data_IF_523722243016
#
_entry.id   IF_523722243016
#
_cell.length_a   1.000
_cell.length_b   1.000
_cell.length_c   1.000
_cell.angle_alpha   90.00
_cell.angle_beta   90.00
_cell.angle_gamma   90.00
#
_symmetry.space_group_name_H-M   'P 1'
#
loop_
_entity.id
_entity.type
_entity.pdbx_description
1 polymer ?
#
# COMPACT_ATOMS: atom_id res chain seq x y z
N UNK A 1 -5.30 -23.11 12.52
CA UNK A 1 -4.30 -21.93 12.94
C UNK A 1 -5.86 -21.25 13.15
N UNK A 2 -5.20 -20.24 14.07
CA UNK A 2 -6.57 -19.24 14.69
C UNK A 2 -6.54 -18.24 14.19
N UNK A 3 -7.90 -17.77 13.14
CA UNK A 3 -8.13 -16.71 12.46
C UNK A 3 -7.14 -15.26 13.32
N UNK A 4 -6.45 -14.40 12.33
CA UNK A 4 -5.53 -13.21 12.58
C UNK A 4 -6.56 -11.89 13.01
N UNK A 5 -6.78 -11.86 13.98
CA UNK A 5 -7.34 -10.86 14.68
C UNK A 5 -7.29 -9.30 14.38
N UNK A 6 -5.19 -9.49 14.52
CA UNK A 6 -4.62 -7.99 14.90
C UNK A 6 -3.68 -8.10 13.84
N UNK A 7 -2.78 -7.51 14.11
CA UNK A 7 -1.08 -7.15 13.91
C UNK A 7 -0.81 -6.14 14.55
N UNK A 8 0.73 -6.46 14.78
CA UNK A 8 1.24 -4.86 15.25
C UNK A 8 2.02 -4.19 14.60
N UNK A 9 1.71 -2.86 14.36
CA UNK A 9 2.26 -1.93 13.19
C UNK A 9 4.22 -2.26 13.74
N UNK A 10 4.76 -3.30 13.72
CA UNK A 10 6.14 -3.57 14.13
C UNK A 10 6.41 -3.18 14.95
N UNK A 11 7.17 -2.80 15.88
CA UNK A 11 7.93 -2.47 16.80
C UNK A 11 7.25 -1.50 18.33
N UNK A 12 6.56 -0.74 17.08
CA UNK A 12 5.64 0.38 17.98
C UNK A 12 4.60 0.64 18.32
N UNK A 13 3.94 -1.26 18.62
CA UNK A 13 2.93 -1.47 20.25
C UNK A 13 1.63 -0.97 19.41
N UNK A 14 1.52 0.37 17.90
CA UNK A 14 0.14 0.05 17.75
C UNK A 14 -0.36 -1.28 16.93
N UNK A 15 -1.52 -1.54 17.33
CA UNK A 15 -2.21 -2.54 16.92
C UNK A 15 -3.21 -2.01 16.13
N UNK A 16 -3.18 -2.78 14.84
CA UNK A 16 -4.00 -2.78 13.22
C UNK A 16 -4.51 -3.95 13.26
N UNK A 17 -5.68 -3.64 12.24
CA UNK A 17 -6.26 -4.80 12.07
C UNK A 17 -5.67 -5.66 10.75
N UNK A 18 -5.93 -6.54 10.54
CA UNK A 18 -4.99 -8.04 9.65
C UNK A 18 -4.29 -7.42 8.56
N UNK A 19 -5.65 -6.31 7.70
CA UNK A 19 -4.94 -5.73 6.50
C UNK A 19 -5.46 -4.26 7.05
N UNK A 20 -4.48 -3.48 5.75
CA UNK A 20 -5.61 -2.20 6.02
C UNK A 20 -6.06 -2.05 4.52
N UNK A 21 -6.29 -0.55 3.70
CA UNK A 21 -6.34 -0.26 2.68
C UNK A 21 -5.71 0.79 2.04
N UNK A 22 -5.36 0.24 0.74
CA UNK A 22 -4.73 1.44 0.24
C UNK A 22 -5.42 2.76 -0.60
N UNK A 23 -5.58 3.85 -0.55
CA UNK A 23 -6.54 4.73 -0.85
C UNK A 23 -6.12 5.68 -2.05
N UNK A 24 -4.67 4.96 -2.59
CA UNK A 24 -4.54 5.20 -3.99
C UNK A 24 -5.57 5.38 -4.91
N UNK A 25 -6.62 4.43 -5.15
CA UNK A 25 -7.42 4.41 -6.25
C UNK A 25 -8.22 5.38 -6.23
N UNK A 26 -8.80 6.16 -5.12
CA UNK A 26 -9.46 7.06 -4.59
C UNK A 26 -8.85 8.44 -4.18
N UNK A 27 -7.54 8.76 -4.71
CA UNK A 27 -7.07 9.69 -4.79
C UNK A 27 -7.55 10.51 -6.08
N UNK A 28 -8.45 10.11 -7.62
CA UNK A 28 -8.47 10.56 -8.17
C UNK A 28 -7.27 10.77 -8.79
N UNK A 29 -7.25 11.20 -10.38
CA UNK A 29 -6.18 11.53 -11.72
C UNK A 29 -5.58 12.60 -10.66
N UNK A 30 -4.16 12.01 -11.15
CA UNK A 30 -2.67 13.33 -11.55
C UNK A 30 -1.89 12.74 -12.19
N UNK A 31 -0.49 14.08 -12.79
CA UNK A 31 -0.03 13.44 -14.00
C UNK A 31 1.75 13.68 -13.25
N UNK A 32 2.34 12.96 -14.38
CA UNK A 32 3.78 13.42 -13.78
C UNK A 32 4.00 13.60 -15.67
N UNK A 33 3.84 14.76 -16.09
CA UNK A 33 4.21 15.48 -17.31
C UNK A 33 2.45 15.03 -18.20
N UNK A 34 2.90 14.07 -19.10
CA UNK A 34 1.62 13.28 -19.97
C UNK A 34 1.02 11.64 -19.24
N UNK A 35 1.89 11.47 -18.62
CA UNK A 35 1.68 10.10 -17.74
C UNK A 35 0.96 10.01 -16.86
N UNK A 36 -0.57 9.26 -16.76
CA UNK A 36 -1.04 9.17 -15.94
C UNK A 36 -0.44 8.58 -14.79
N UNK A 37 -0.66 9.16 -13.25
CA UNK A 37 -0.18 8.37 -12.13
C UNK A 37 -1.48 7.94 -11.43
N UNK A 38 -2.72 7.98 -11.69
CA UNK A 38 -4.08 8.32 -10.70
C UNK A 38 -4.73 6.75 -11.77
N UNK A 39 -5.68 6.61 -11.31
CA UNK A 39 -6.53 5.66 -11.23
C UNK A 39 -8.10 5.72 -12.22
N UNK A 40 -8.23 7.09 -12.71
CA UNK A 40 -9.11 8.19 -13.71
C UNK A 40 -10.11 8.73 -12.06
N UNK A 41 -11.16 9.00 -13.39
CA UNK A 41 -12.42 9.95 -12.19
C UNK A 41 -12.63 8.70 -11.12
N UNK A 42 -13.19 9.46 -9.69
CA UNK A 42 -13.65 9.48 -9.03
C UNK A 42 -14.89 9.96 -8.39
N UNK A 43 -15.54 8.97 -7.32
CA UNK A 43 -16.71 9.53 -6.34
C UNK A 43 -16.77 9.40 -4.74
N UNK A 44 -16.37 10.57 -4.41
CA UNK A 44 -15.80 10.96 -3.64
C UNK A 44 -17.19 9.89 -2.27
N UNK A 45 -18.33 10.46 -2.29
CA UNK A 45 -19.29 9.70 -1.54
C UNK A 45 -19.22 8.79 -1.59
N UNK A 46 -19.00 7.68 -2.35
CA UNK A 46 -18.67 6.05 -2.68
C UNK A 46 -17.62 6.04 -1.91
N UNK A 47 -16.28 6.41 -2.35
CA UNK A 47 -15.50 6.41 -1.64
C UNK A 47 -15.11 6.72 0.08
N UNK A 48 -16.36 7.37 0.45
CA UNK A 48 -16.41 7.87 2.10
C UNK A 48 -17.19 6.16 2.64
N UNK A 49 -18.18 6.25 1.75
CA UNK A 49 -19.22 4.70 2.12
C UNK A 49 -18.59 3.99 2.30
N UNK A 50 -17.16 3.22 1.61
CA UNK A 50 -16.43 2.26 1.37
C UNK A 50 -15.65 2.36 2.18
N UNK A 51 -14.93 4.01 2.83
CA UNK A 51 -14.13 3.28 3.90
C UNK A 51 -15.18 3.07 5.22
N UNK A 52 -16.18 3.85 5.54
CA UNK A 52 -17.09 3.69 6.52
C UNK A 52 -17.42 2.02 7.03
N UNK A 53 -17.52 1.29 5.64
CA UNK A 53 -17.89 -0.11 5.23
C UNK A 53 -16.43 -0.74 5.70
N UNK A 54 -15.38 -0.27 5.38
CA UNK A 54 -14.13 -1.06 5.96
C UNK A 54 -13.96 -1.04 7.83
N UNK A 55 -14.54 -0.13 8.23
CA UNK A 55 -14.80 0.67 9.46
C UNK A 55 -15.86 -0.72 10.13
N UNK A 56 -16.49 -0.93 9.79
CA UNK A 56 -17.73 -1.32 10.69
C UNK A 56 -17.37 -2.88 9.91
N UNK A 57 -16.12 -3.08 9.01
CA UNK A 57 -15.76 -4.98 9.07
C UNK A 57 -14.23 -4.94 9.46
N UNK A 58 -14.02 -3.98 10.97
CA UNK A 58 -12.73 -4.20 11.51
C UNK A 58 -11.65 -3.25 11.46
N UNK A 59 -11.75 -3.21 9.62
CA UNK A 59 -10.40 -2.55 9.34
C UNK A 59 -10.23 -1.13 9.75
N UNK A 60 -8.47 -0.66 10.47
CA UNK A 60 -8.56 0.39 11.19
C UNK A 60 -7.12 1.03 10.32
N UNK A 61 -6.53 0.54 9.59
CA UNK A 61 -5.60 0.71 8.81
C UNK A 61 -6.04 1.32 7.24
N UNK A 62 -5.39 2.81 6.92
CA UNK A 62 -5.48 3.38 6.13
C UNK A 62 -4.16 3.80 5.58
N UNK A 63 -3.88 3.56 4.23
CA UNK A 63 -2.49 3.84 3.90
C UNK A 63 -2.81 4.88 2.39
N UNK A 64 -2.28 5.99 2.36
CA UNK A 64 -2.42 7.08 1.29
C UNK A 64 -0.97 7.93 1.21
N UNK A 65 -0.81 8.95 0.44
CA UNK A 65 0.46 9.33 0.19
C UNK A 65 0.16 10.81 0.09
N UNK A 66 0.43 12.04 -0.34
CA UNK A 66 0.44 13.61 -0.36
C UNK A 66 -0.15 13.91 -1.84
N UNK A 67 0.98 12.96 -2.15
CA UNK A 67 0.50 13.26 -3.97
C UNK A 67 -0.39 12.39 -4.21
N UNK A 68 -1.18 11.20 -3.75
CA UNK A 68 -2.25 10.97 -4.31
C UNK A 68 -3.56 11.88 -4.81
N UNK A 69 -3.69 11.88 -6.12
CA UNK A 69 -4.93 12.84 -6.34
C UNK A 69 -4.30 14.36 -6.24
N UNK A 70 -2.95 14.65 -5.69
CA UNK A 70 -2.42 15.67 -5.35
C UNK A 70 -3.04 16.75 -3.99
N UNK A 71 -2.93 15.43 -3.14
CA UNK A 71 -3.56 16.00 -2.16
C UNK A 71 -5.09 15.38 -1.76
N UNK A 72 -5.76 15.44 -2.92
CA UNK A 72 -7.04 14.98 -2.64
C UNK A 72 -7.87 13.58 -2.01
N UNK A 73 -6.50 12.64 -1.84
CA UNK A 73 -6.66 10.95 -0.96
C UNK A 73 -7.04 11.45 0.07
N UNK A 74 -5.95 12.28 0.94
CA UNK A 74 -5.67 13.15 2.36
C UNK A 74 -7.12 13.87 2.41
N UNK A 75 -7.30 14.79 1.80
CA UNK A 75 -8.79 15.37 2.03
C UNK A 75 -9.51 14.63 2.11
N UNK A 76 -10.30 13.14 1.48
CA UNK A 76 -11.10 12.15 1.71
C UNK A 76 -11.12 11.71 2.53
N UNK A 77 -9.76 11.43 3.38
CA UNK A 77 -10.06 10.50 4.48
C UNK A 77 -10.30 11.36 5.41
N UNK A 78 -9.60 12.74 5.56
CA UNK A 78 -10.45 13.88 6.46
C UNK A 78 -11.54 13.96 6.61
N UNK A 79 -12.59 13.97 5.33
CA UNK A 79 -13.78 13.69 5.69
C UNK A 79 -14.50 12.58 6.16
N UNK A 80 -14.02 11.73 5.29
CA UNK A 80 -14.26 10.75 6.13
C UNK A 80 -14.00 10.09 7.76
N UNK A 81 -13.30 10.80 8.44
CA UNK A 81 -12.77 10.47 9.87
C UNK A 81 -12.99 11.85 10.55
N UNK A 82 -13.95 12.53 10.14
CA UNK A 82 -14.29 13.65 10.92
C UNK A 82 -14.97 13.54 12.67
N UNK A 83 -14.20 13.90 13.33
CA UNK A 83 -14.85 12.92 14.91
C UNK A 83 -14.52 11.22 15.17
N UNK A 84 -13.73 10.41 14.56
CA UNK A 84 -13.05 9.69 15.11
C UNK A 84 -11.95 9.24 14.61
N UNK A 85 -11.11 10.61 14.46
CA UNK A 85 -9.47 10.27 14.07
C UNK A 85 -8.81 9.52 14.99
N UNK A 86 -9.07 8.98 16.28
CA UNK A 86 -8.73 8.11 17.27
C UNK A 86 -8.61 6.70 17.06
N UNK A 87 -9.78 6.42 16.28
CA UNK A 87 -10.54 5.12 16.21
C UNK A 87 -9.16 4.04 14.80
N UNK A 88 -8.67 5.47 14.06
CA UNK A 88 -8.11 4.64 12.81
C UNK A 88 -6.25 4.72 12.95
N UNK A 89 -5.82 4.38 12.17
CA UNK A 89 -4.29 4.15 12.01
C UNK A 89 -3.96 4.75 10.49
N UNK A 90 -3.54 6.25 10.26
CA UNK A 90 -3.40 6.64 9.03
C UNK A 90 -1.89 6.91 8.75
N UNK A 91 -1.31 6.18 7.74
CA UNK A 91 -0.23 5.84 6.88
C UNK A 91 -0.34 7.07 5.71
N UNK A 92 0.42 8.32 5.89
CA UNK A 92 0.67 8.93 4.33
C UNK A 92 1.94 8.76 4.03
N UNK A 93 2.22 9.19 3.03
CA UNK A 93 3.88 9.34 2.50
C UNK A 93 4.08 10.93 2.12
N UNK A 94 5.47 10.98 1.91
CA UNK A 94 6.37 12.51 1.82
C UNK A 94 7.04 12.26 0.40
N UNK A 95 7.56 12.92 -0.04
CA UNK A 95 8.97 13.23 -0.87
C UNK A 95 8.25 13.42 -2.30
N UNK A 96 7.14 13.48 -2.82
CA UNK A 96 7.09 14.09 -4.69
C UNK A 96 6.23 15.53 -3.95
N UNK A 97 6.62 16.72 -4.92
CA UNK A 97 6.32 18.11 -4.47
C UNK A 97 5.14 17.87 -5.96
N UNK A 98 4.26 18.55 -5.46
CA UNK A 98 2.50 18.86 -7.03
C UNK A 98 2.18 20.11 -6.52
N UNK A 99 1.83 20.11 -7.76
CA UNK A 99 0.83 21.21 -7.68
C UNK A 99 -0.81 21.24 -7.91
N UNK A 100 -1.23 21.26 -6.42
CA UNK A 100 -2.75 21.06 -6.30
C UNK A 100 -3.98 21.59 -7.61
N UNK A 101 -3.92 22.32 -8.00
CA UNK A 101 -4.58 22.83 -9.03
C UNK A 101 -4.21 22.48 -10.33
N UNK A 102 -3.13 22.02 -11.05
CA UNK A 102 -3.08 21.60 -11.97
C UNK A 102 -3.04 19.76 -11.89
N UNK A 103 -2.53 19.76 -10.72
CA UNK A 103 -2.85 18.22 -10.58
C UNK A 103 -1.63 17.49 -11.00
N UNK A 104 -0.38 18.33 -10.82
CA UNK A 104 1.00 17.49 -11.76
C UNK A 104 1.91 17.23 -10.61
N UNK A 105 2.97 16.11 -10.45
CA UNK A 105 3.98 16.09 -10.12
C UNK A 105 5.13 16.67 -10.70
N UNK A 106 5.68 17.87 -9.56
CA UNK A 106 6.56 18.90 -10.10
C UNK A 106 7.79 18.47 -10.00
N UNK A 107 8.09 17.31 -9.01
CA UNK A 107 9.47 17.24 -8.27
C UNK A 107 9.38 16.13 -7.49
N UNK A 108 10.85 16.31 -6.62
CA UNK A 108 10.89 15.87 -5.29
C UNK A 108 11.50 16.47 -4.28
N UNK A 109 11.18 16.22 -3.12
CA UNK A 109 12.12 17.49 -2.24
C UNK A 109 12.49 16.44 -0.71
N UNK A 110 13.63 15.76 -0.60
CA UNK A 110 13.71 15.05 0.35
C UNK A 110 14.57 16.11 1.09
N UNK A 111 14.62 17.37 1.20
CA UNK A 111 15.62 17.98 2.00
C UNK A 111 15.07 18.05 3.66
N UNK A 112 15.34 18.29 4.62
CA UNK A 112 15.18 18.45 5.85
C UNK A 112 13.79 19.37 6.08
N UNK A 113 14.31 20.15 5.14
CA UNK A 113 12.79 21.66 5.23
C UNK A 113 11.63 21.18 4.16
N UNK A 114 12.02 20.36 3.18
CA UNK A 114 11.10 19.78 2.54
C UNK A 114 9.63 18.43 3.11
N UNK A 115 10.24 17.99 3.88
CA UNK A 115 10.08 16.76 4.45
C UNK A 115 9.25 17.35 5.72
N UNK A 116 9.79 18.74 6.20
CA UNK A 116 8.94 19.41 7.65
C UNK A 116 7.54 19.98 6.67
N UNK A 117 7.71 20.77 5.59
CA UNK A 117 6.64 21.33 4.80
C UNK A 117 5.10 20.20 4.59
N UNK A 118 6.24 18.52 3.67
CA UNK A 118 5.26 18.31 3.16
C UNK A 118 4.50 17.54 4.36
N UNK A 119 5.43 17.13 5.80
CA UNK A 119 4.22 16.51 6.94
C UNK A 119 3.38 17.46 7.04
N UNK A 120 3.45 19.57 7.62
CA UNK A 120 2.45 19.81 7.63
C UNK A 120 1.40 19.97 6.57
N UNK A 121 1.76 20.38 5.49
CA UNK A 121 0.77 20.08 4.25
C UNK A 121 0.07 18.94 4.59
N UNK A 122 0.07 17.24 5.16
CA UNK A 122 -0.57 16.44 5.14
C UNK A 122 -0.91 16.84 5.86
N UNK A 123 -0.72 17.09 7.77
CA UNK A 123 -1.55 17.22 8.59
C UNK A 123 -2.59 18.38 8.74
N UNK A 124 -2.43 19.48 7.65
CA UNK A 124 -3.64 20.47 7.28
C UNK A 124 -4.83 19.67 6.36
N UNK A 125 -4.26 18.99 5.04
CA UNK A 125 -5.04 18.29 4.54
C UNK A 125 -5.84 16.93 5.34
N UNK A 126 -5.11 16.40 6.15
CA UNK A 126 -5.27 15.35 7.05
C UNK A 126 -6.72 15.54 8.00
N UNK A 127 -6.89 17.50 8.17
CA UNK A 127 -7.41 17.91 9.21
C UNK A 127 -6.77 16.88 11.08
N UNK A 128 -6.08 16.70 11.10
CA UNK A 128 -5.23 15.95 12.39
C UNK A 128 -3.94 16.61 12.92
N UNK A 129 -3.60 16.69 14.20
CA UNK A 129 -2.48 17.11 14.29
C UNK A 129 -1.21 15.96 14.81
N UNK A 130 -1.86 14.72 14.45
CA UNK A 130 -0.81 13.83 13.91
C UNK A 130 -0.88 12.94 12.69
N UNK A 131 0.33 11.98 12.70
CA UNK A 131 0.17 11.18 11.64
C UNK A 131 1.07 9.69 12.30
N UNK A 132 -0.25 8.45 12.22
CA UNK A 132 0.60 7.57 12.86
C UNK A 132 1.81 6.95 12.18
N UNK A 133 1.58 6.50 10.76
CA UNK A 133 3.03 6.23 10.35
C UNK A 133 3.15 7.11 8.70
N UNK A 134 4.47 7.96 9.35
CA UNK A 134 5.23 8.44 7.87
C UNK A 134 6.11 8.27 7.30
N UNK A 135 6.05 7.79 5.74
CA UNK A 135 6.84 7.03 4.86
C UNK A 135 7.61 7.58 4.07
N UNK A 136 9.02 7.63 3.59
CA UNK A 136 9.47 7.78 2.75
C UNK A 136 9.05 7.35 1.34
N UNK A 137 8.87 8.13 0.28
CA UNK A 137 7.94 7.24 -0.95
C UNK A 137 9.46 8.26 -1.84
N UNK A 138 10.12 7.06 -1.94
CA UNK A 138 11.27 6.86 -2.75
C UNK A 138 12.15 5.91 -2.74
N UNK A 139 11.22 4.82 -3.95
CA UNK A 139 11.61 3.47 -3.95
C UNK A 139 13.18 3.25 -4.03
N UNK A 140 13.87 4.59 -4.83
CA UNK A 140 15.31 4.53 -5.22
C UNK A 140 16.37 5.48 -4.88
N UNK A 141 15.71 5.97 -3.89
CA UNK A 141 16.72 7.09 -3.32
C UNK A 141 18.06 6.54 -2.72
N UNK A 142 18.88 6.49 -3.01
CA UNK A 142 20.38 6.18 -2.29
C UNK A 142 20.69 6.10 -1.00
N UNK A 143 20.85 5.21 -0.77
CA UNK A 143 20.45 4.81 0.78
C UNK A 143 21.94 5.44 1.75
N UNK A 144 22.91 5.68 0.96
CA UNK A 144 24.62 6.39 1.40
C UNK A 144 23.91 8.14 2.15
N UNK A 145 22.50 8.63 1.12
CA UNK A 145 22.02 9.85 1.26
C UNK A 145 20.77 10.12 2.29
N UNK A 146 20.41 8.85 2.69
CA UNK A 146 19.15 8.68 3.50
C UNK A 146 19.44 8.83 4.96
N UNK A 147 20.45 9.36 5.75
CA UNK A 147 20.84 9.45 6.90
C UNK A 147 20.17 10.75 7.34
N UNK A 148 19.91 11.65 6.61
CA UNK A 148 19.58 12.73 7.42
C UNK A 148 18.12 13.08 6.94
N UNK A 149 16.97 12.30 6.10
CA UNK A 149 15.91 11.72 5.73
C UNK A 149 15.24 11.52 7.32
N UNK A 150 16.58 10.01 7.69
CA UNK A 150 16.06 9.42 9.10
C UNK A 150 16.03 10.41 9.97
N UNK A 151 17.07 11.12 10.09
CA UNK A 151 17.54 12.20 11.08
C UNK A 151 16.35 13.23 11.17
N UNK A 152 15.51 13.74 10.18
CA UNK A 152 14.79 14.47 10.25
C UNK A 152 13.41 13.88 10.78
N UNK A 153 13.17 12.94 10.08
CA UNK A 153 11.87 11.81 10.89
C UNK A 153 11.89 11.74 12.34
N UNK A 154 13.00 11.48 12.97
CA UNK A 154 13.13 11.18 14.35
C UNK A 154 12.65 12.75 15.06
N UNK A 155 13.09 13.34 14.75
CA UNK A 155 13.23 14.75 14.95
C UNK A 155 11.41 14.63 15.12
N UNK A 156 10.80 14.72 13.57
CA UNK A 156 9.08 14.85 13.64
C UNK A 156 8.47 13.67 14.91
N UNK A 157 9.25 13.07 15.21
CA UNK A 157 8.62 11.78 16.28
C UNK A 157 8.44 12.71 17.71
N UNK A 158 9.83 13.32 17.75
CA UNK A 158 10.13 13.72 19.28
C UNK A 158 9.09 15.12 19.45
N UNK A 159 8.80 16.04 18.00
CA UNK A 159 7.76 16.85 18.38
C UNK A 159 6.11 16.58 18.25
N UNK A 160 6.05 15.12 18.14
CA UNK A 160 4.88 14.65 18.31
C UNK A 160 3.66 14.66 16.95
N UNK A 161 4.43 14.70 15.96
CA UNK A 161 4.08 15.25 14.52
C UNK A 161 3.27 13.86 13.92
N UNK A 162 4.53 13.10 13.99
CA UNK A 162 4.02 11.76 13.75
C UNK A 162 4.68 10.74 14.75
N UNK A 163 4.18 9.50 14.95
CA UNK A 163 3.86 8.08 16.10
C UNK A 163 5.24 7.81 15.45
N UNK A 164 5.15 7.40 14.36
CA UNK A 164 6.42 6.04 13.82
C UNK A 164 6.51 6.98 12.56
N UNK A 165 7.42 5.71 11.65
CA UNK A 165 7.88 6.24 10.17
C UNK A 165 8.87 5.04 9.83
N UNK A 166 8.76 4.95 8.32
CA UNK A 166 9.07 3.69 7.45
C UNK A 166 9.48 3.96 6.26
N UNK A 167 10.08 3.40 5.14
CA UNK A 167 10.18 3.54 4.04
C UNK A 167 9.62 2.86 2.87
N UNK A 168 8.96 3.70 1.56
CA UNK A 168 8.22 2.65 0.68
C UNK A 168 9.35 1.88 -0.15
N UNK A 169 10.17 1.05 -0.16
CA UNK A 169 11.24 0.43 -0.80
C UNK A 169 11.23 -0.77 -1.15
N UNK A 170 11.96 -1.84 -2.51
CA UNK A 170 12.02 -2.61 -2.30
C UNK A 170 13.37 -3.62 -1.79
N UNK A 171 14.53 -2.73 -1.70
CA UNK A 171 15.96 -3.11 -1.59
C UNK A 171 16.21 -2.83 0.01
N UNK A 172 16.81 -4.11 0.23
CA UNK A 172 16.98 -4.46 1.52
C UNK A 172 17.91 -3.86 2.20
N UNK A 173 18.96 -2.73 1.09
CA UNK A 173 19.97 -2.41 1.91
C UNK A 173 19.31 -0.75 2.33
N UNK A 174 18.60 0.31 1.59
CA UNK A 174 17.69 0.96 1.76
C UNK A 174 16.94 0.57 3.56
N UNK A 175 16.22 -0.78 3.38
CA UNK A 175 15.81 -1.17 4.91
C UNK A 175 16.76 -0.99 5.91
N UNK A 176 17.92 -1.16 5.63
CA UNK A 176 18.48 -1.10 6.92
C UNK A 176 19.03 -0.08 7.34
N UNK A 177 19.36 1.36 6.84
CA UNK A 177 19.24 2.50 6.85
C UNK A 177 18.56 2.72 8.32
N UNK A 178 17.30 2.79 7.51
CA UNK A 178 15.99 2.98 8.68
C UNK A 178 15.84 3.04 9.64
N UNK A 179 15.92 1.12 9.67
CA UNK A 179 15.85 -0.14 10.27
C UNK A 179 16.80 0.59 11.78
N UNK A 180 17.89 1.33 11.59
CA UNK A 180 18.64 1.45 12.77
C UNK A 180 17.92 3.06 13.42
N UNK A 181 17.16 3.82 13.29
CA UNK A 181 16.23 4.24 13.76
C UNK A 181 15.53 3.99 14.66
N UNK A 182 15.34 3.68 15.57
CA UNK A 182 14.25 3.14 16.96
C UNK A 182 12.57 3.60 16.60
N UNK A 183 12.39 4.63 16.27
CA UNK A 183 11.11 4.94 15.90
C UNK A 183 10.73 4.73 14.37
N UNK A 184 11.34 3.86 13.87
CA UNK A 184 10.85 3.03 12.42
C UNK A 184 10.54 1.49 12.54
N UNK A 185 9.34 1.85 11.82
CA UNK A 185 8.47 0.55 12.54
C UNK A 185 7.80 -0.15 11.51
N UNK A 186 8.11 0.22 9.84
CA UNK A 186 7.41 -0.40 8.46
C UNK A 186 8.13 -0.31 7.53
N UNK A 187 8.48 -1.46 6.41
CA UNK A 187 8.63 -0.77 5.72
C UNK A 187 7.61 -1.05 4.29
N UNK A 188 6.99 -0.09 3.14
CA UNK A 188 6.42 -0.53 2.51
C UNK A 188 6.96 -1.53 1.52
N UNK A 189 6.81 -2.38 0.86
CA UNK A 189 7.28 -2.93 0.00
C UNK A 189 6.25 -3.84 -1.25
N UNK A 190 6.80 -3.95 -2.41
CA UNK A 190 5.76 -4.53 -3.49
C UNK A 190 5.97 -6.21 -3.24
N UNK A 191 4.79 -6.24 -3.08
CA UNK A 191 4.49 -8.16 -2.52
C UNK A 191 3.36 -8.49 -2.96
N UNK A 192 3.49 -9.89 -3.65
CA UNK A 192 2.20 -10.54 -3.80
C UNK A 192 2.54 -12.04 -4.13
N UNK A 193 1.38 -12.84 -4.57
CA UNK A 193 1.70 -14.22 -4.73
C UNK A 193 2.33 -14.33 -5.80
N UNK A 194 2.29 -13.58 -7.04
CA UNK A 194 3.10 -13.33 -8.39
C UNK A 194 4.76 -13.05 -8.07
N UNK A 195 4.81 -12.23 -7.06
CA UNK A 195 5.82 -11.18 -6.95
C UNK A 195 6.55 -11.33 -5.25
N UNK A 196 7.57 -12.16 -5.02
CA UNK A 196 7.93 -12.09 -3.65
C UNK A 196 9.62 -11.33 -3.59
N UNK A 197 9.20 -10.50 -2.34
CA UNK A 197 10.63 -10.37 -1.91
C UNK A 197 11.27 -10.82 -0.22
N UNK A 198 11.87 -11.80 -0.70
CA UNK A 198 11.98 -12.82 0.68
C UNK A 198 13.02 -12.01 1.29
N UNK A 199 14.18 -11.42 0.89
CA UNK A 199 15.04 -10.47 1.36
C UNK A 199 14.52 -9.14 2.41
N UNK A 200 13.52 -8.72 1.69
CA UNK A 200 13.01 -7.44 2.35
C UNK A 200 12.11 -8.48 3.46
N UNK A 201 11.91 -9.17 3.60
CA UNK A 201 10.29 -9.70 4.64
C UNK A 201 11.87 -10.47 5.73
N UNK A 202 12.80 -10.86 4.91
CA UNK A 202 13.82 -11.61 6.44
C UNK A 202 13.86 -10.54 7.58
N UNK A 203 14.22 -9.07 6.62
CA UNK A 203 14.84 -8.06 7.59
C UNK A 203 13.80 -7.47 8.28
N UNK A 204 12.67 -7.49 7.87
CA UNK A 204 11.33 -6.69 8.40
C UNK A 204 11.34 -7.57 9.74
N UNK A 205 11.34 -9.16 9.55
CA UNK A 205 11.55 -10.26 10.98
C UNK A 205 12.57 -9.92 11.47
N UNK A 206 13.80 -9.72 11.27
CA UNK A 206 15.40 -9.58 11.96
C UNK A 206 15.05 -8.03 13.15
N UNK A 207 14.60 -6.91 12.21
CA UNK A 207 14.65 -5.56 13.04
C UNK A 207 12.72 -5.60 13.71
N UNK A 208 12.24 -6.26 13.44
CA UNK A 208 10.56 -6.35 14.06
C UNK A 208 9.89 -5.39 13.58
N UNK A 209 10.14 -4.99 11.91
CA UNK A 209 9.10 -4.02 11.27
C UNK A 209 7.74 -5.09 10.74
N UNK A 210 7.25 -4.16 10.63
CA UNK A 210 5.53 -4.02 9.83
C UNK A 210 6.02 -4.04 8.31
N UNK A 211 5.76 -5.71 7.57
CA UNK A 211 5.82 -5.54 6.30
C UNK A 211 4.37 -4.82 5.78
N UNK A 212 4.09 -3.68 5.22
CA UNK A 212 3.44 -3.06 4.51
C UNK A 212 3.17 -3.75 2.99
N UNK A 213 2.08 -4.13 2.46
CA UNK A 213 2.48 -4.96 1.50
C UNK A 213 1.61 -4.06 0.24
N UNK A 214 2.56 -3.09 -0.90
CA UNK A 214 1.53 -2.51 -1.61
C UNK A 214 1.50 -3.31 -2.87
N UNK A 215 0.46 -3.39 -3.54
CA UNK A 215 -0.06 -4.26 -4.96
C UNK A 215 -0.06 -5.38 -4.38
N UNK A 216 -1.23 -6.19 -3.56
CA UNK A 216 -1.24 -7.01 -3.02
C UNK A 216 -2.26 -8.01 -3.60
N UNK A 217 -2.79 -7.35 -5.06
CA UNK A 217 -3.34 -8.07 -5.80
C UNK A 217 -3.04 -7.76 -7.19
N UNK A 218 -1.73 -7.16 -7.49
CA UNK A 218 -0.96 -7.06 -8.38
C UNK A 218 -1.74 -5.91 -9.28
N UNK A 219 -2.45 -4.89 -8.87
CA UNK A 219 -2.71 -3.58 -9.76
C UNK A 219 -4.21 -4.15 -10.06
N UNK A 220 -4.68 -5.34 -9.29
CA UNK A 220 -6.06 -5.68 -9.71
C UNK A 220 -5.94 -7.52 -10.75
N UNK A 221 -5.10 -7.54 -10.96
CA UNK A 221 -4.84 -8.83 -11.89
C UNK A 221 -5.09 -9.58 -11.55
N UNK A 222 -4.91 -9.98 -9.93
CA UNK A 222 -5.29 -11.27 -9.31
C UNK A 222 -6.69 -11.19 -8.33
N UNK A 223 -7.25 -11.13 -9.30
CA UNK A 223 -8.84 -11.01 -9.23
C UNK A 223 -9.75 -11.84 -10.79
N UNK A 224 -11.26 -11.78 -10.55
CA UNK A 224 -11.38 -12.03 -11.82
C UNK A 224 -11.91 -11.10 -12.67
N UNK A 225 -11.51 -9.97 -12.41
CA UNK A 225 -12.50 -8.64 -12.84
C UNK A 225 -11.37 -8.72 -14.37
N UNK A 226 -10.36 -9.09 -14.66
CA UNK A 226 -10.03 -9.15 -16.11
C UNK A 226 -9.30 -10.02 -16.96
N UNK A 227 -9.94 -9.99 -18.30
CA UNK A 227 -9.90 -11.24 -19.37
C UNK A 227 -8.74 -10.19 -20.21
N UNK A 228 -8.70 -11.14 -21.23
CA UNK A 228 -7.50 -10.80 -22.31
C UNK A 228 -7.54 -9.56 -23.44
N UNK A 229 -9.11 -9.72 -23.51
CA UNK A 229 -9.95 -8.51 -23.74
C UNK A 229 -10.21 -7.22 -23.31
N UNK A 230 -9.89 -7.27 -22.23
CA UNK A 230 -10.04 -5.74 -20.91
C UNK A 230 -9.12 -4.57 -22.00
N UNK A 231 -9.79 -3.78 -21.72
CA UNK A 231 -9.16 -2.57 -22.51
C UNK A 231 -9.20 -1.35 -21.04
N UNK A 232 -8.29 -1.17 -20.69
CA UNK A 232 -8.36 0.24 -19.60
C UNK A 232 -8.20 1.95 -20.13
N UNK A 233 -9.17 2.65 -19.61
CA UNK A 233 -8.70 4.00 -19.91
C UNK A 233 -7.32 4.92 -20.36
N UNK A 234 -7.67 5.77 -21.14
CA UNK A 234 -5.96 6.26 -21.54
C UNK A 234 -5.62 7.30 -19.69
N UNK A 235 -6.37 7.28 -19.26
CA UNK A 235 -6.35 7.90 -17.70
C UNK A 235 -6.43 7.59 -16.65
N UNK A 236 -5.83 6.10 -16.66
CA UNK A 236 -5.79 5.13 -15.62
C UNK A 236 -4.21 4.75 -15.75
N UNK A 237 -3.56 4.60 -14.33
CA UNK A 237 -2.44 4.35 -14.50
C UNK A 237 -1.90 2.97 -15.39
N UNK A 238 -2.64 1.81 -15.54
CA UNK A 238 -2.54 1.32 -16.28
C UNK A 238 -2.99 1.11 -17.75
N UNK A 239 -3.29 1.87 -18.31
CA UNK A 239 -3.67 2.52 -19.27
C UNK A 239 -2.25 2.52 -20.48
N UNK A 240 -2.85 3.05 -21.76
CA UNK A 240 -1.67 3.24 -23.05
C UNK A 240 -0.61 3.81 -22.29
N UNK A 241 -0.93 4.89 -21.89
CA UNK A 241 0.53 5.78 -21.41
C UNK A 241 1.12 5.23 -19.64
N UNK A 242 0.99 4.21 -19.62
CA UNK A 242 1.31 3.38 -18.55
C UNK A 242 3.09 3.90 -18.14
N UNK A 243 3.33 4.18 -16.75
CA UNK A 243 4.44 4.34 -16.46
C UNK A 243 5.47 2.71 -16.56
N UNK A 244 7.12 3.27 -17.07
CA UNK A 244 7.79 2.02 -17.10
C UNK A 244 7.77 1.03 -15.86
N UNK A 245 7.94 1.46 -14.64
CA UNK A 245 7.21 0.20 -13.58
C UNK A 245 6.28 -0.66 -13.65
N UNK A 246 5.30 -0.07 -14.28
CA UNK A 246 3.75 -1.13 -14.56
C UNK A 246 3.87 -2.43 -15.33
N UNK A 247 4.58 -3.20 -14.78
CA UNK A 247 4.77 -4.51 -15.05
C UNK A 247 3.38 -6.08 -15.28
N UNK A 248 2.22 -5.53 -14.60
CA UNK A 248 1.00 -6.11 -14.53
C UNK A 248 0.15 -6.03 -16.11
N UNK A 249 0.14 -4.61 -16.53
CA UNK A 249 -0.50 -4.10 -17.49
C UNK A 249 0.56 -3.63 -18.46
N UNK A 250 -0.13 -3.48 -20.03
CA UNK A 250 0.61 -3.41 -20.97
C UNK A 250 -0.11 -2.79 -22.46
N UNK A 251 0.18 -1.36 -22.52
CA UNK A 251 -0.95 -0.90 -23.19
C UNK A 251 -2.05 -1.18 -22.93
N UNK A 252 -2.39 -0.92 -21.70
CA UNK A 252 -3.85 -0.99 -21.57
C UNK A 252 -4.26 -1.82 -21.06
N UNK A 253 -3.70 -3.06 -21.77
CA UNK A 253 -3.97 -4.65 -21.21
C UNK A 253 -3.12 -5.64 -20.12
N UNK A 254 -4.30 -6.62 -19.67
CA UNK A 254 -3.40 -7.22 -18.75
C UNK A 254 -2.34 -8.42 -19.60
N UNK A 255 -0.72 -8.07 -19.10
CA UNK A 255 0.31 -8.36 -19.11
C UNK A 255 0.34 -10.18 -19.49
N UNK A 256 0.14 -10.72 -20.51
CA UNK A 256 0.44 -11.93 -20.74
C UNK A 256 0.96 -12.73 -19.93
N UNK A 257 2.09 -13.14 -19.62
CA UNK A 257 3.16 -13.12 -18.78
C UNK A 257 2.69 -13.56 -17.39
N UNK A 258 2.15 -11.76 -16.43
CA UNK A 258 1.77 -12.16 -15.39
C UNK A 258 0.39 -12.60 -15.41
N UNK A 259 -0.47 -12.87 -16.41
CA UNK A 259 -1.95 -13.50 -16.84
C UNK A 259 -1.46 -15.05 -16.48
N UNK A 260 -0.40 -15.84 -16.92
CA UNK A 260 -0.29 -17.02 -16.96
C UNK A 260 0.50 -17.35 -15.52
N UNK A 261 0.81 -16.54 -15.05
CA UNK A 261 1.14 -16.92 -13.37
C UNK A 261 0.25 -16.62 -12.67
N UNK A 262 -0.64 -15.97 -13.04
CA UNK A 262 -1.47 -15.91 -11.73
C UNK A 262 -2.96 -17.53 -12.49
N UNK A 263 -2.99 -17.33 -13.43
CA UNK A 263 -3.88 -18.53 -13.98
C UNK A 263 -3.13 -20.09 -13.95
N UNK A 264 -1.91 -20.18 -13.50
CA UNK A 264 -1.63 -21.23 -12.84
C UNK A 264 -1.48 -21.05 -11.36
N UNK A 265 -1.90 -20.25 -10.69
CA UNK A 265 -1.75 -20.92 -9.20
C UNK A 265 -3.88 -20.17 -8.68
N UNK A 266 -4.85 -19.92 -9.55
CA UNK A 266 -5.82 -19.48 -9.94
C UNK A 266 -6.59 -20.60 -8.81
N UNK A 267 -6.81 -21.71 -8.82
CA UNK A 267 -7.17 -22.86 -8.27
C UNK A 267 -6.82 -22.91 -7.25
N UNK A 268 -5.58 -22.94 -6.47
CA UNK A 268 -5.40 -22.94 -4.84
C UNK A 268 -5.58 -21.87 -4.44
N UNK A 269 -5.18 -20.38 -5.07
CA UNK A 269 -6.01 -19.27 -4.46
C UNK A 269 -7.29 -19.70 -4.05
N UNK A 270 -8.20 -19.80 -5.17
CA UNK A 270 -9.92 -19.76 -5.15
C UNK A 270 -10.23 -21.23 -4.27
N UNK A 271 -9.66 -21.60 -3.59
CA UNK A 271 -9.95 -22.74 -3.04
C UNK A 271 -10.31 -22.74 -1.79
N UNK A 272 -11.33 -23.82 -0.81
CA UNK A 272 -12.02 -23.75 0.33
C UNK A 272 -13.20 -22.31 0.14
N UNK A 273 -13.52 -22.09 -0.78
CA UNK A 273 -15.06 -20.80 -1.22
C UNK A 273 -14.37 -19.47 -0.90
N UNK A 274 -13.05 -19.48 -1.17
CA UNK A 274 -12.41 -17.97 -0.99
C UNK A 274 -12.52 -17.26 -2.80
N UNK A 275 -12.46 -16.69 -3.22
CA UNK A 275 -11.97 -15.55 -4.25
C UNK A 275 -10.86 -15.39 -4.92
N UNK A 276 -9.64 -15.77 -5.76
CA UNK A 276 -8.62 -15.34 -6.01
C UNK A 276 -7.94 -13.91 -5.25
N UNK A 277 -8.72 -13.02 -5.06
CA UNK A 277 -8.41 -12.27 -4.23
C UNK A 277 -7.96 -12.52 -3.00
N UNK A 278 -9.57 -12.93 -2.24
CA UNK A 278 -8.85 -13.65 -1.13
C UNK A 278 -8.10 -14.47 -0.47
N UNK A 279 -7.90 -15.58 -1.65
CA UNK A 279 -6.99 -16.23 -1.59
C UNK A 279 -5.79 -15.56 -1.93
N UNK A 280 -4.98 -14.81 -2.30
CA UNK A 280 -3.99 -13.90 -2.59
C UNK A 280 -3.50 -13.27 -1.58
N UNK A 281 -4.72 -12.52 -0.30
CA UNK A 281 -4.46 -11.79 0.55
C UNK A 281 -3.81 -13.07 1.71
N UNK A 282 -4.52 -14.31 1.87
CA UNK A 282 -4.43 -15.34 2.50
C UNK A 282 -3.16 -15.96 2.48
N UNK A 283 -2.26 -15.98 0.95
CA UNK A 283 -1.15 -15.82 0.91
C UNK A 283 0.05 -15.40 1.38
N UNK A 284 -0.35 -14.12 1.15
CA UNK A 284 0.38 -12.87 2.15
C UNK A 284 0.62 -13.31 3.59
N UNK A 285 -0.87 -13.52 4.07
CA UNK A 285 -0.44 -13.47 6.05
C UNK A 285 -0.11 -15.14 5.92
N UNK A 286 0.15 -16.52 5.29
CA UNK A 286 1.20 -17.35 5.28
C UNK A 286 2.83 -17.32 4.97
N UNK A 287 2.86 -16.20 4.35
CA UNK A 287 4.41 -15.55 3.84
C UNK A 287 4.70 -15.33 4.98
N UNK A 288 4.62 -14.10 6.39
CA UNK A 288 5.24 -14.04 7.10
C UNK A 288 3.84 -13.05 8.34
N UNK A 289 4.26 -13.35 9.53
CA UNK A 289 3.90 -12.76 10.59
C UNK A 289 3.40 -11.44 10.36
N UNK A 290 4.80 -10.97 9.90
CA UNK A 290 5.04 -9.31 9.43
C UNK A 290 4.26 -8.64 8.18
N UNK A 291 3.78 -9.60 7.55
CA UNK A 291 2.81 -8.88 6.51
C UNK A 291 1.65 -8.24 7.11
N UNK A 292 1.16 -7.41 5.96
CA UNK A 292 0.30 -6.15 6.55
C UNK A 292 -0.33 -5.89 4.74
N UNK A 293 -1.15 -6.56 4.49
CA UNK A 293 -1.50 -6.19 3.18
C UNK A 293 -2.38 -5.31 2.93
N UNK A 294 -2.72 -3.96 1.85
CA UNK A 294 -3.15 -2.50 1.89
C UNK A 294 -3.59 -2.73 0.22
N UNK A 295 -4.57 -3.53 0.20
CA UNK A 295 -5.55 -3.90 -1.08
C UNK A 295 -6.41 -2.39 -1.18
N UNK A 296 -6.15 -2.30 -2.86
CA UNK A 296 -6.70 -0.86 -3.12
C UNK A 296 -8.38 -1.18 -3.45
N UNK A 297 -9.07 -0.05 -3.51
CA UNK A 297 -10.37 -0.03 -3.29
C UNK A 297 -11.08 1.20 -4.26
N UNK A 298 -12.61 1.37 -4.63
CA UNK A 298 -12.84 2.29 -5.47
C UNK A 298 -14.56 2.18 -4.71
N UNK A 299 -14.77 1.11 -4.63
CA UNK A 299 -16.14 0.99 -4.21
C UNK A 299 -16.54 0.13 -2.72
N UNK A 300 -17.74 0.71 -2.23
CA UNK A 300 -18.13 -0.45 -0.51
C UNK A 300 -17.92 -2.05 -1.23
N UNK A 301 -18.69 -2.70 -2.74
CA UNK A 301 -18.37 -4.24 -3.11
C UNK A 301 -17.02 -4.53 -3.18
N UNK A 302 -15.59 -3.99 -3.32
CA UNK A 302 -14.71 -4.20 -3.47
C UNK A 302 -14.31 -4.11 -2.27
N UNK A 303 -14.54 -3.07 -1.40
CA UNK A 303 -13.95 -3.46 0.28
C UNK A 303 -14.37 -4.37 0.75
N UNK A 304 -15.64 -5.23 0.98
CA UNK A 304 -16.35 -6.13 1.25
C UNK A 304 -15.73 -7.38 1.06
N UNK A 305 -15.44 -7.83 -0.01
CA UNK A 305 -14.58 -8.47 -1.06
C UNK A 305 -13.39 -8.55 -0.34
N UNK A 306 -12.40 -7.76 -0.28
CA UNK A 306 -11.11 -8.01 0.85
C UNK A 306 -11.32 -8.42 1.68
N UNK A 307 -11.89 -7.33 2.44
CA UNK A 307 -12.46 -7.49 4.22
C UNK A 307 -12.37 -9.06 4.19
N UNK A 308 -13.63 -9.92 3.13
CA UNK A 308 -13.99 -11.09 3.60
C UNK A 308 -12.96 -12.30 3.40
N UNK A 309 -11.24 -11.55 2.79
CA UNK A 309 -10.04 -12.30 3.24
C UNK A 309 -9.81 -12.79 4.65
N UNK A 310 -10.45 -11.70 5.57
CA UNK A 310 -10.09 -11.97 7.08
C UNK A 310 -11.18 -12.76 8.00
N UNK A 311 -12.58 -13.79 7.13
CA UNK A 311 -13.21 -14.97 7.60
C UNK A 311 -12.20 -16.16 7.51
N UNK A 312 -10.89 -16.10 6.41
CA UNK A 312 -10.43 -17.49 6.13
C UNK A 312 -9.42 -17.37 7.12
N UNK A 313 -8.56 -19.10 7.19
CA UNK A 313 -7.13 -18.67 7.47
C UNK A 313 -6.13 -18.69 6.36
N UNK A 314 -4.72 -18.24 6.91
CA UNK A 314 -3.46 -18.20 5.83
C UNK A 314 -3.60 -19.49 4.97
N UNK A 315 -3.09 -19.58 4.11
CA UNK A 315 -2.67 -20.23 3.34
C UNK A 315 -1.79 -21.53 3.66
N UNK A 316 -2.01 -22.96 3.93
CA UNK A 316 -1.63 -24.19 4.44
C UNK A 316 0.14 -23.98 3.69
N UNK A 317 0.82 -24.57 4.55
CA UNK A 317 2.40 -24.96 3.79
C UNK A 317 2.29 -25.84 2.46
N UNK A 318 1.71 -26.61 2.34
CA UNK A 318 1.49 -27.62 1.35
C UNK A 318 0.91 -26.36 0.33
N UNK A 319 -0.45 -25.85 0.40
CA UNK A 319 -0.54 -24.76 -0.76
C UNK A 319 0.40 -23.72 -1.26
N UNK A 320 1.56 -23.63 -0.12
CA UNK A 320 2.41 -22.66 -0.05
C UNK A 320 3.60 -23.32 -1.28
N UNK A 321 3.89 -24.39 -1.23
CA UNK A 321 4.96 -25.51 -1.61
C UNK A 321 4.26 -25.45 -2.91
N UNK A 322 2.99 -25.70 -3.19
CA UNK A 322 2.63 -25.91 -4.65
C UNK A 322 2.66 -24.75 -5.51
N UNK A 323 2.59 -23.64 -4.62
CA UNK A 323 2.17 -22.28 -5.21
C UNK A 323 4.10 -21.88 -6.02
N UNK A 324 4.99 -22.39 -5.11
CA UNK A 324 6.61 -22.05 -5.50
C UNK A 324 6.56 -22.46 -6.94
N UNK A 325 6.21 -24.14 -6.85
CA UNK A 325 6.55 -25.12 -7.64
C UNK A 325 5.83 -24.83 -9.21
N UNK A 326 4.44 -24.27 -8.79
CA UNK A 326 3.75 -23.41 -9.82
C UNK A 326 4.58 -22.54 -10.58
N UNK A 327 5.23 -21.87 -9.57
CA UNK A 327 5.89 -20.16 -10.18
C UNK A 327 7.21 -20.45 -10.52
N UNK A 328 7.80 -21.20 -10.38
CA UNK A 328 9.45 -21.59 -10.41
C UNK A 328 10.33 -20.99 -9.29
N UNK A 329 9.69 -20.68 -8.24
CA UNK A 329 10.40 -20.19 -7.10
C UNK A 329 10.97 -21.68 -6.09
N UNK A 330 11.65 -21.99 -6.70
CA UNK A 330 12.51 -23.79 -5.64
C UNK A 330 13.90 -22.85 -5.60
#
# INVERSE_FOLDING_TARGET
>A
MSKITSRKLGRSGIEVSPMGLGCWAIGGPFWAGETPQGWGEVDDEESIRAIHAALDLGITLFDTANVYGAGHSERVLARAFAGIRSRVVIATKFNFVFDETTRQVTGSDPSPAGIRAACEGSLLRLNTDYIDLYQFHDNDFPPDKAEPVRETLESLVEEGKIRTYGWSTDYPERVEVFARGPKCTAVQLQLNVMDDNPAVIALCEKYDLAALNRGPLAMGLLTDKYSTDTRLAADDVRGKKSPDWMKYFKDGKPNSEWSSKRDAVRQILASNGRTVAQGALAWLWARSRKTLPIPGFRTVAQVKENAGAMQFDPLTMEQMREIDKLLERA
#
